data_IF_995194422059
#
_entry.id   IF_995194422059
#
_cell.length_a   1.000
_cell.length_b   1.000
_cell.length_c   1.000
_cell.angle_alpha   90.00
_cell.angle_beta   90.00
_cell.angle_gamma   90.00
#
_symmetry.space_group_name_H-M   'P 1'
#
loop_
_entity.id
_entity.type
_entity.pdbx_description
1 polymer ?
#
# COMPACT_ATOMS: atom_id res chain seq x y z
N UNK A 1 -8.32 -7.42 8.31
CA UNK A 1 -7.57 -6.75 8.12
C UNK A 1 -7.80 -6.88 6.20
N UNK A 2 -7.90 -5.48 5.74
CA UNK A 2 -7.91 -5.02 4.49
C UNK A 2 -6.58 -4.99 4.14
N UNK A 3 -6.11 -5.06 2.63
CA UNK A 3 -5.07 -5.31 2.23
C UNK A 3 -4.92 -4.71 0.55
N UNK A 4 -4.24 -4.14 0.25
CA UNK A 4 -4.04 -3.72 -1.23
C UNK A 4 -3.09 -4.72 -1.93
N UNK A 5 -3.23 -4.69 -3.26
CA UNK A 5 -2.13 -5.40 -4.08
C UNK A 5 -0.44 -4.24 -4.14
N UNK A 6 0.11 -4.88 -4.62
CA UNK A 6 1.66 -3.68 -4.65
C UNK A 6 1.34 -2.92 -5.69
N UNK A 7 0.49 -3.00 -6.48
CA UNK A 7 0.32 -2.15 -7.84
C UNK A 7 -0.68 -1.28 -7.48
N UNK A 8 -1.85 -1.68 -6.55
CA UNK A 8 -2.80 -0.50 -6.05
C UNK A 8 -1.74 0.66 -4.98
N UNK A 9 -0.94 -0.12 -4.37
CA UNK A 9 -0.16 0.58 -3.56
C UNK A 9 0.67 1.52 -3.86
N UNK A 10 1.36 1.21 -4.69
CA UNK A 10 2.17 2.22 -6.12
C UNK A 10 1.06 3.40 -6.45
N UNK A 11 0.08 3.07 -7.33
CA UNK A 11 -0.83 4.13 -7.40
C UNK A 11 -1.15 4.94 -6.62
N UNK A 12 -1.60 4.66 -5.03
CA UNK A 12 -2.09 5.44 -4.02
C UNK A 12 -0.52 6.18 -3.45
N UNK A 13 0.65 6.07 -3.74
CA UNK A 13 2.23 6.84 -3.14
C UNK A 13 2.06 7.44 -4.56
N UNK A 14 1.70 7.25 -5.67
CA UNK A 14 1.61 8.30 -6.54
C UNK A 14 1.02 9.29 -6.49
N UNK A 15 -0.50 9.38 -6.16
CA UNK A 15 -0.64 10.40 -5.40
C UNK A 15 -0.66 11.38 -4.79
N UNK A 16 0.83 10.56 -3.81
CA UNK A 16 1.33 11.57 -3.33
C UNK A 16 2.59 12.14 -3.41
N UNK A 17 2.75 11.36 -4.63
CA UNK A 17 4.40 12.09 -5.07
C UNK A 17 5.61 10.90 -4.39
N UNK A 18 5.42 9.95 -3.84
CA UNK A 18 6.28 9.27 -2.77
C UNK A 18 7.17 8.17 -3.87
N UNK A 19 5.79 7.22 -4.50
CA UNK A 19 6.73 6.12 -5.57
C UNK A 19 5.51 6.13 -6.62
N UNK A 20 6.62 6.37 -7.86
CA UNK A 20 5.89 6.01 -8.91
C UNK A 20 6.01 4.16 -9.38
N UNK A 21 6.40 4.00 -9.11
CA UNK A 21 6.71 2.35 -9.51
C UNK A 21 6.32 1.18 -8.64
N UNK A 22 6.38 -0.12 -8.98
CA UNK A 22 5.63 -1.27 -8.18
C UNK A 22 7.30 -1.46 -7.41
N UNK A 23 8.18 -1.32 -7.92
CA UNK A 23 9.41 -1.69 -7.80
C UNK A 23 9.74 -0.30 -6.59
N UNK A 24 9.46 0.46 -6.43
CA UNK A 24 9.52 1.21 -5.20
C UNK A 24 8.91 0.65 -4.40
N UNK A 25 7.42 0.61 -4.42
CA UNK A 25 6.73 -0.34 -3.50
C UNK A 25 7.64 -1.66 -2.63
N UNK A 26 8.71 -2.20 -3.33
CA UNK A 26 9.04 -3.27 -3.42
C UNK A 26 10.48 -2.68 -2.00
N UNK A 27 10.64 -1.54 -2.54
CA UNK A 27 12.35 -0.70 -1.83
C UNK A 27 11.49 -0.74 -0.66
N UNK A 28 10.68 0.15 -0.34
CA UNK A 28 9.58 0.46 0.74
C UNK A 28 10.04 -0.80 1.54
N UNK A 29 9.05 -2.04 1.00
CA UNK A 29 8.75 -3.12 1.89
C UNK A 29 10.59 -3.81 2.14
N UNK A 30 11.43 -4.10 1.37
CA UNK A 30 12.82 -4.00 2.03
C UNK A 30 13.54 -3.60 2.91
N UNK A 31 12.68 -2.05 2.97
CA UNK A 31 13.60 -1.18 3.94
C UNK A 31 13.00 -1.43 5.35
N UNK A 32 11.84 -2.32 5.41
CA UNK A 32 11.22 -2.64 6.31
C UNK A 32 9.68 -1.48 6.99
N UNK A 33 9.91 -0.76 5.78
CA UNK A 33 8.96 0.98 5.94
C UNK A 33 7.17 0.09 5.54
N UNK A 34 7.34 -0.86 4.91
CA UNK A 34 5.62 -0.95 4.47
C UNK A 34 5.71 -2.88 4.89
N UNK A 35 4.89 -3.34 5.57
CA UNK A 35 4.63 -4.64 6.45
C UNK A 35 4.03 -5.32 5.11
N UNK A 36 3.95 -6.82 5.17
CA UNK A 36 3.45 -7.47 4.07
C UNK A 36 2.54 -8.33 4.29
N UNK A 37 1.62 -9.00 3.87
CA UNK A 37 0.79 -10.01 4.22
C UNK A 37 0.74 -10.95 2.84
N UNK A 38 0.35 -12.95 2.84
CA UNK A 38 0.81 -13.00 1.95
C UNK A 38 -0.85 -12.95 1.27
N UNK A 39 -0.78 -12.63 -0.39
CA UNK A 39 -1.85 -12.80 -0.65
C UNK A 39 -2.63 -14.32 -1.04
N UNK A 40 -3.53 -14.36 -0.69
CA UNK A 40 -4.44 -15.63 -1.31
C UNK A 40 -4.10 -16.20 -2.57
N UNK A 41 -4.32 -17.29 -2.27
CA UNK A 41 -3.47 -18.30 -3.61
C UNK A 41 -4.07 -18.19 -4.99
N UNK A 42 -5.99 -18.04 -4.68
CA UNK A 42 -6.39 -17.77 -5.88
C UNK A 42 -5.75 -16.35 -6.43
N UNK A 43 -4.94 -15.36 -6.08
CA UNK A 43 -5.01 -14.28 -6.02
C UNK A 43 -3.77 -14.07 -6.78
N UNK A 44 -3.00 -14.55 -6.71
CA UNK A 44 -1.39 -15.05 -6.48
C UNK A 44 -1.23 -15.26 -7.80
N UNK A 45 -1.95 -15.92 -9.02
CA UNK A 45 -2.22 -16.28 -10.23
C UNK A 45 -2.59 -15.10 -10.99
N UNK A 46 -2.79 -14.18 -10.79
CA UNK A 46 -3.17 -12.76 -11.42
C UNK A 46 -2.31 -11.48 -10.78
N UNK A 47 -1.69 -11.59 -9.79
CA UNK A 47 -0.84 -10.45 -9.43
C UNK A 47 1.10 -11.12 -9.61
N UNK A 48 1.80 -9.99 -10.02
CA UNK A 48 3.01 -9.99 -10.19
C UNK A 48 3.72 -10.42 -8.77
N UNK A 49 2.76 -10.24 -7.86
CA UNK A 49 3.81 -10.10 -6.21
C UNK A 49 3.01 -11.15 -5.59
N UNK A 50 3.36 -12.12 -4.75
CA UNK A 50 2.82 -13.47 -3.74
C UNK A 50 2.66 -12.55 -2.94
N UNK A 51 2.41 -11.01 -2.51
CA UNK A 51 2.21 -10.38 -1.13
C UNK A 51 1.29 -9.05 -1.39
N UNK A 52 0.50 -8.75 0.11
CA UNK A 52 0.19 -7.26 -0.28
C UNK A 52 0.54 -6.58 0.59
N UNK A 53 0.22 -5.29 0.83
CA UNK A 53 0.27 -4.49 1.78
C UNK A 53 -0.88 -3.68 2.89
N UNK A 54 -0.99 -4.38 3.74
CA UNK A 54 -1.92 -4.09 4.78
C UNK A 54 -1.94 -2.27 4.80
N UNK A 55 -3.23 -1.87 4.59
CA UNK A 55 -3.70 -0.55 4.51
C UNK A 55 -3.55 0.12 5.87
N UNK A 56 -3.26 -0.41 7.00
CA UNK A 56 -3.18 -0.06 8.76
C UNK A 56 -1.52 0.60 8.37
N UNK A 57 -0.74 -0.32 7.75
CA UNK A 57 0.88 0.32 7.44
C UNK A 57 0.76 1.34 6.18
N UNK A 58 0.52 0.92 5.50
CA UNK A 58 0.39 2.07 4.57
C UNK A 58 -0.16 3.82 5.09
N UNK A 59 -1.40 4.10 5.50
CA UNK A 59 -1.60 4.66 6.74
C UNK A 59 -1.02 5.55 7.70
N UNK A 60 -0.07 4.32 8.23
CA UNK A 60 0.85 5.03 9.42
C UNK A 60 1.95 5.21 8.55
N UNK A 61 2.44 4.98 7.34
CA UNK A 61 3.87 5.28 7.16
C UNK A 61 3.34 6.79 6.06
N UNK A 62 2.23 7.12 5.87
CA UNK A 62 1.67 8.10 5.26
C UNK A 62 1.36 9.43 6.34
N UNK A 63 1.50 8.82 7.25
CA UNK A 63 0.94 9.79 8.45
C UNK A 63 2.14 10.30 8.64
N UNK A 64 3.60 9.31 9.06
CA UNK A 64 4.94 9.13 9.14
C UNK A 64 5.75 10.59 7.87
N UNK A 65 5.26 10.45 7.05
CA UNK A 65 5.28 11.65 5.82
C UNK A 65 4.45 13.37 5.80
N UNK A 66 3.56 12.92 6.91
CA UNK A 66 2.90 14.60 7.08
C UNK A 66 1.64 14.28 6.38
N UNK A 67 1.34 13.75 5.92
CA UNK A 67 -0.37 13.75 5.67
C UNK A 67 -1.20 13.19 6.54
N UNK A 68 -2.33 13.93 6.24
CA UNK A 68 -3.52 14.43 7.10
C UNK A 68 -4.51 12.95 6.52
N UNK A 69 -4.97 12.46 7.84
CA UNK A 69 -6.08 11.45 7.97
C UNK A 69 -7.38 12.30 6.57
N UNK A 70 -7.84 12.73 6.27
CA UNK A 70 -8.11 13.11 5.36
C UNK A 70 -7.84 13.04 3.74
N UNK A 71 -6.44 13.42 3.58
CA UNK A 71 -5.92 13.43 2.30
C UNK A 71 -5.78 11.98 1.85
N UNK A 72 -5.01 10.59 3.22
CA UNK A 72 -5.25 9.61 3.45
C UNK A 72 -6.54 8.78 2.72
N UNK A 73 -7.62 9.04 3.59
CA UNK A 73 -8.74 8.42 3.50
C UNK A 73 -9.08 8.81 1.85
N UNK A 74 -9.42 9.72 1.12
CA UNK A 74 -9.50 10.40 -0.22
C UNK A 74 -8.44 9.39 -1.65
N UNK A 75 -7.69 9.14 -1.05
CA UNK A 75 -6.70 8.08 -2.12
C UNK A 75 -7.18 6.98 -1.78
N UNK A 76 -7.34 6.24 -0.35
CA UNK A 76 -7.54 4.73 -0.21
C UNK A 76 -9.22 4.23 -1.14
N UNK A 77 -9.14 3.22 -1.32
CA UNK A 77 -11.02 2.97 -1.70
C UNK A 77 -11.71 3.57 -0.78
N UNK A 78 -12.59 3.50 -1.10
CA UNK A 78 -14.16 3.73 -0.56
C UNK A 78 -14.75 3.08 0.52
N UNK A 79 -15.05 3.33 1.71
CA UNK A 79 -15.36 2.54 3.17
C UNK A 79 -13.83 2.17 4.01
N UNK A 80 -12.68 2.44 3.42
CA UNK A 80 -11.78 1.71 4.68
C UNK A 80 -12.03 2.75 5.49
N UNK A 81 -11.77 2.09 7.38
CA UNK A 81 -11.56 2.50 8.16
C UNK A 81 -10.00 2.61 8.65
N UNK A 82 -9.29 3.56 9.02
CA UNK A 82 -7.85 3.81 8.90
C UNK A 82 -7.43 4.40 10.62
#
# INVERSE_FOLDING_TARGET
>A
MRKITVEKTARILNDFNISFTEGAVKSLVQRQLLKTVPLEYEKRRNSKYNFAIPIKTLGDFLRDKGFTDDEIKNALPYGVEI
#
